data_IF_977239922747
#
_entry.id   IF_977239922747
#
_cell.length_a   1.000
_cell.length_b   1.000
_cell.length_c   1.000
_cell.angle_alpha   90.00
_cell.angle_beta   90.00
_cell.angle_gamma   90.00
#
_symmetry.space_group_name_H-M   'P 1'
#
loop_
_entity.id
_entity.type
_entity.pdbx_description
1 polymer ?
#
# COMPACT_ATOMS: atom_id res chain seq x y z
N UNK A 1 -14.31 -70.46 -23.31
CA UNK A 1 -13.75 -68.80 -23.49
C UNK A 1 -15.09 -67.94 -23.26
N UNK A 2 -14.51 -67.16 -21.71
CA UNK A 2 -15.37 -66.05 -20.82
C UNK A 2 -14.33 -65.06 -21.41
N UNK A 3 -15.35 -64.08 -22.06
CA UNK A 3 -14.66 -62.64 -22.19
C UNK A 3 -14.86 -61.87 -21.14
N UNK A 4 -13.90 -61.48 -20.07
CA UNK A 4 -14.04 -60.45 -19.17
C UNK A 4 -13.47 -59.41 -20.09
N UNK A 5 -14.65 -58.01 -19.48
CA UNK A 5 -14.77 -56.44 -19.51
C UNK A 5 -14.08 -55.97 -18.49
N UNK A 6 -13.42 -55.53 -18.57
CA UNK A 6 -12.81 -54.57 -17.64
C UNK A 6 -13.53 -53.01 -17.56
N UNK A 7 -13.95 -52.14 -16.84
CA UNK A 7 -14.80 -50.89 -16.91
C UNK A 7 -13.46 -50.05 -17.09
N UNK A 8 -13.43 -49.29 -17.87
CA UNK A 8 -13.18 -47.80 -18.13
C UNK A 8 -13.82 -47.02 -17.05
N UNK A 9 -12.76 -46.37 -16.25
CA UNK A 9 -12.90 -45.68 -15.32
C UNK A 9 -12.09 -44.14 -15.84
N UNK A 10 -13.52 -43.61 -16.25
CA UNK A 10 -12.78 -41.94 -16.66
C UNK A 10 -12.80 -40.95 -15.73
N UNK A 11 -11.56 -40.51 -15.33
CA UNK A 11 -11.33 -39.29 -14.89
C UNK A 11 -11.22 -38.05 -15.76
N UNK A 12 -12.48 -37.68 -14.84
CA UNK A 12 -12.82 -36.03 -15.30
C UNK A 12 -11.92 -35.26 -14.42
N UNK A 13 -11.05 -35.05 -15.22
CA UNK A 13 -10.34 -33.47 -14.73
C UNK A 13 -10.81 -32.65 -14.75
N UNK A 14 -11.32 -32.12 -13.22
CA UNK A 14 -11.55 -30.60 -13.40
C UNK A 14 -10.69 -29.47 -13.87
N UNK A 15 -10.84 -28.86 -14.61
CA UNK A 15 -9.64 -27.53 -14.51
C UNK A 15 -10.03 -26.68 -14.06
N UNK A 16 -10.18 -26.58 -12.57
CA UNK A 16 -10.18 -24.71 -12.32
C UNK A 16 -9.57 -24.03 -13.22
N UNK A 17 -10.25 -23.13 -14.11
CA UNK A 17 -9.38 -22.35 -14.60
C UNK A 17 -9.70 -20.75 -13.02
N UNK A 18 -8.30 -20.70 -12.54
CA UNK A 18 -8.00 -19.48 -11.69
C UNK A 18 -7.89 -18.25 -12.91
N UNK A 19 -9.70 -17.81 -13.10
CA UNK A 19 -9.16 -16.89 -13.89
C UNK A 19 -8.54 -15.77 -13.48
N UNK A 20 -7.44 -15.51 -14.28
CA UNK A 20 -6.88 -14.13 -13.91
C UNK A 20 -7.51 -12.70 -13.97
N UNK A 21 -8.02 -12.01 -12.96
CA UNK A 21 -9.16 -11.05 -13.54
C UNK A 21 -8.07 -10.24 -14.03
N UNK A 22 -8.69 -9.83 -15.37
CA UNK A 22 -8.09 -8.65 -16.43
C UNK A 22 -8.46 -7.22 -15.87
N UNK A 23 -7.65 -6.63 -15.85
CA UNK A 23 -8.02 -5.22 -15.72
C UNK A 23 -8.90 -4.27 -17.06
N UNK A 24 -9.33 -5.18 -17.94
CA UNK A 24 -10.17 -5.07 -19.04
C UNK A 24 -11.93 -4.96 -18.18
N UNK A 25 -12.38 -5.12 -17.13
CA UNK A 25 -13.69 -4.80 -16.36
C UNK A 25 -13.35 -3.44 -15.55
N UNK A 26 -12.68 -2.82 -15.48
CA UNK A 26 -12.44 -1.80 -14.82
C UNK A 26 -12.95 -0.36 -15.77
N UNK A 27 -13.89 0.59 -15.00
CA UNK A 27 -14.16 1.50 -15.82
C UNK A 27 -14.19 2.33 -15.35
N UNK A 28 -13.78 3.78 -15.46
CA UNK A 28 -13.71 5.57 -14.89
C UNK A 28 -14.37 6.17 -15.64
N UNK A 29 -14.82 7.21 -14.88
CA UNK A 29 -15.61 8.55 -15.59
C UNK A 29 -15.70 9.14 -14.63
N UNK A 30 -15.90 10.32 -15.07
CA UNK A 30 -16.11 11.30 -14.10
C UNK A 30 -17.51 11.29 -13.72
N UNK A 31 -18.36 11.78 -12.21
CA UNK A 31 -19.60 11.51 -11.66
C UNK A 31 -20.46 12.95 -11.32
N UNK A 32 -19.51 13.77 -11.64
CA UNK A 32 -20.16 14.96 -11.27
C UNK A 32 -20.31 14.74 -9.16
N UNK A 33 -19.99 13.70 -8.34
CA UNK A 33 -20.03 14.15 -7.12
C UNK A 33 -19.11 15.22 -6.54
N UNK A 34 -19.28 15.65 -5.00
CA UNK A 34 -18.83 16.13 -4.27
C UNK A 34 -17.76 15.55 -3.73
N UNK A 35 -16.50 16.13 -3.95
CA UNK A 35 -15.11 15.44 -3.65
C UNK A 35 -14.80 15.88 -1.76
N UNK A 36 -14.69 15.74 -0.89
CA UNK A 36 -13.77 16.24 0.34
C UNK A 36 -12.93 17.04 -0.05
N UNK A 37 -12.14 17.94 0.07
CA UNK A 37 -10.74 18.49 0.53
C UNK A 37 -10.01 17.47 1.81
N UNK A 38 -8.40 16.99 1.36
CA UNK A 38 -7.59 16.65 1.65
C UNK A 38 -6.49 17.89 2.51
N UNK A 39 -6.02 16.99 3.56
CA UNK A 39 -5.38 18.11 4.27
C UNK A 39 -4.15 17.70 4.21
N UNK A 40 -3.14 18.16 3.92
CA UNK A 40 -1.69 17.86 4.35
C UNK A 40 -1.09 17.98 5.19
N UNK A 41 -1.87 19.17 5.89
CA UNK A 41 -1.64 19.91 7.24
C UNK A 41 -2.00 18.21 8.52
N UNK A 42 -2.51 17.99 7.93
CA UNK A 42 -3.11 16.77 8.95
C UNK A 42 -2.27 15.56 8.88
N UNK A 43 -2.03 15.65 7.75
CA UNK A 43 -1.23 14.14 7.05
C UNK A 43 0.14 14.77 7.50
N UNK A 44 1.10 15.67 7.06
CA UNK A 44 2.21 15.84 7.57
C UNK A 44 2.54 16.07 9.17
N UNK A 45 1.42 16.49 10.11
CA UNK A 45 1.29 16.51 11.78
C UNK A 45 1.51 14.79 11.77
N UNK A 46 0.62 13.64 11.07
CA UNK A 46 0.51 12.06 11.46
C UNK A 46 2.09 11.67 10.90
N UNK A 47 2.26 12.20 10.05
CA UNK A 47 3.91 11.55 9.73
C UNK A 47 4.50 12.39 11.03
N UNK A 48 5.00 13.34 11.40
CA UNK A 48 5.44 13.81 12.52
C UNK A 48 5.36 13.36 13.99
N UNK A 49 3.87 12.65 14.29
CA UNK A 49 3.54 11.85 14.94
C UNK A 49 4.52 10.60 15.34
N UNK A 50 4.46 10.14 14.02
CA UNK A 50 5.19 8.78 13.92
C UNK A 50 6.21 8.86 14.62
N UNK A 51 7.14 10.16 13.34
CA UNK A 51 8.51 10.16 13.59
C UNK A 51 9.08 10.29 15.42
N UNK A 52 8.10 10.63 16.00
CA UNK A 52 8.49 11.12 17.36
C UNK A 52 8.30 10.26 18.29
N UNK A 53 7.86 8.84 17.82
CA UNK A 53 8.19 7.44 18.62
C UNK A 53 9.40 6.86 18.68
N UNK A 54 10.15 7.42 17.24
CA UNK A 54 11.63 6.75 16.98
C UNK A 54 11.43 5.92 15.79
N UNK A 55 12.67 5.52 15.63
CA UNK A 55 12.86 3.86 14.33
C UNK A 55 11.40 2.78 14.63
N UNK A 56 10.31 2.29 13.88
CA UNK A 56 9.90 1.50 14.05
C UNK A 56 9.83 0.52 13.62
N UNK A 57 10.87 -0.10 13.94
CA UNK A 57 11.79 -1.11 13.81
C UNK A 57 10.62 -2.94 14.40
N UNK A 58 10.23 -3.12 14.21
CA UNK A 58 10.09 -4.83 14.89
C UNK A 58 10.68 -5.12 15.95
N UNK A 59 9.86 -5.48 17.44
CA UNK A 59 9.82 -5.78 18.29
C UNK A 59 10.43 -4.12 19.13
N UNK A 60 10.28 -3.52 18.79
CA UNK A 60 11.07 -2.23 19.89
C UNK A 60 9.96 -1.60 20.57
N UNK A 61 10.20 -0.52 21.26
CA UNK A 61 9.04 0.10 22.12
C UNK A 61 8.18 1.33 21.35
N UNK A 62 8.99 1.71 20.23
CA UNK A 62 8.41 2.73 19.38
C UNK A 62 7.66 2.29 18.30
N UNK A 63 7.89 0.55 17.78
CA UNK A 63 6.90 -0.11 16.92
C UNK A 63 5.81 -0.44 18.01
N UNK A 64 5.65 -0.93 19.41
CA UNK A 64 4.15 -0.82 20.14
C UNK A 64 3.95 0.35 20.54
N UNK A 65 4.11 1.48 20.19
CA UNK A 65 3.42 2.78 20.62
C UNK A 65 3.22 2.93 19.30
N UNK A 66 3.55 3.30 17.78
CA UNK A 66 2.74 3.05 16.78
C UNK A 66 1.84 2.10 16.53
N UNK A 67 1.77 1.27 16.69
CA UNK A 67 0.61 0.30 16.57
C UNK A 67 -0.22 0.32 17.68
N UNK A 68 -0.05 0.60 18.07
CA UNK A 68 -1.37 1.45 19.07
C UNK A 68 -2.32 2.93 18.84
N UNK A 69 -1.08 3.77 18.32
CA UNK A 69 -1.47 5.18 17.96
C UNK A 69 -2.52 4.91 16.80
N UNK A 70 -1.98 4.16 15.56
CA UNK A 70 -2.68 3.71 14.33
C UNK A 70 -3.97 3.20 14.99
N UNK A 71 -3.82 2.14 15.93
CA UNK A 71 -4.85 1.22 16.41
C UNK A 71 -6.32 1.89 16.80
N UNK A 72 -5.80 3.14 17.95
CA UNK A 72 -6.81 4.24 18.21
C UNK A 72 -7.25 4.78 17.23
N UNK A 73 -6.54 5.78 16.27
CA UNK A 73 -7.11 6.54 15.42
C UNK A 73 -7.91 6.16 14.37
N UNK A 74 -7.67 4.51 14.00
CA UNK A 74 -8.85 3.97 12.94
C UNK A 74 -9.77 3.39 13.87
N UNK A 75 -9.84 3.19 15.14
CA UNK A 75 -11.27 2.70 16.12
C UNK A 75 -12.10 4.19 16.31
N UNK A 76 -11.39 5.14 16.27
CA UNK A 76 -12.40 6.65 16.67
C UNK A 76 -12.73 7.08 15.16
N UNK A 77 -12.23 6.77 14.27
CA UNK A 77 -12.98 7.23 12.61
C UNK A 77 -13.32 6.02 12.24
N UNK A 78 -13.00 4.74 12.10
CA UNK A 78 -14.08 4.02 11.36
C UNK A 78 -14.98 3.02 12.13
N UNK A 79 -14.48 2.90 13.82
CA UNK A 79 -15.27 2.68 14.84
C UNK A 79 -15.01 1.43 15.29
N UNK A 80 -15.46 0.88 16.33
CA UNK A 80 -14.60 -0.31 16.76
C UNK A 80 -14.73 -1.44 16.27
N UNK A 81 -15.71 -2.15 15.38
CA UNK A 81 -16.44 -3.09 15.24
C UNK A 81 -15.56 -3.19 13.66
N UNK A 82 -15.23 -2.30 13.24
CA UNK A 82 -14.87 -1.82 12.04
C UNK A 82 -13.04 -2.17 11.43
N UNK A 83 -12.31 -2.06 12.77
CA UNK A 83 -11.13 -2.66 13.35
C UNK A 83 -10.22 -3.21 13.40
N UNK A 84 -9.39 -3.97 13.29
CA UNK A 84 -8.82 -5.09 13.44
C UNK A 84 -7.46 -5.29 13.35
N UNK A 85 -6.73 -5.43 14.28
CA UNK A 85 -5.52 -6.03 14.31
C UNK A 85 -4.85 -7.46 14.18
N UNK A 86 -4.21 -7.52 13.49
CA UNK A 86 -3.98 -9.00 12.78
C UNK A 86 -2.58 -8.98 13.49
N UNK A 87 -2.35 -9.74 14.52
CA UNK A 87 -0.94 -10.17 15.11
C UNK A 87 -0.48 -11.25 14.68
N UNK A 88 0.76 -11.35 14.30
CA UNK A 88 1.26 -12.74 13.85
C UNK A 88 3.13 -12.74 13.93
N UNK A 89 3.58 -13.86 13.82
CA UNK A 89 4.84 -14.08 14.58
C UNK A 89 5.92 -14.18 13.34
N UNK A 90 7.08 -14.53 12.67
CA UNK A 90 7.73 -14.65 11.65
C UNK A 90 8.72 -14.80 12.60
N UNK A 91 10.08 -15.94 12.08
CA UNK A 91 11.60 -15.99 12.08
C UNK A 91 12.27 -15.53 11.24
N UNK A 92 12.76 -14.38 11.33
CA UNK A 92 13.74 -13.80 10.42
C UNK A 92 15.22 -13.61 11.35
N UNK A 93 16.46 -14.07 10.19
CA UNK A 93 17.57 -13.93 10.33
C UNK A 93 18.06 -14.32 12.11
N UNK A 94 16.86 -15.52 12.45
CA UNK A 94 16.77 -16.48 13.81
C UNK A 94 16.62 -15.12 14.90
N UNK A 95 16.04 -14.34 14.64
CA UNK A 95 14.83 -13.74 15.36
C UNK A 95 13.70 -13.94 15.51
N UNK A 96 12.26 -13.88 16.36
CA UNK A 96 11.17 -14.14 16.49
C UNK A 96 10.73 -12.42 16.25
N UNK A 97 10.20 -12.31 15.25
CA UNK A 97 9.67 -10.61 15.32
C UNK A 97 7.93 -10.83 15.84
N UNK A 98 7.51 -10.53 16.43
CA UNK A 98 5.94 -10.12 16.52
C UNK A 98 5.61 -8.63 15.72
N UNK A 99 4.41 -8.99 14.81
CA UNK A 99 4.55 -7.94 13.90
C UNK A 99 2.82 -8.27 13.94
N UNK A 100 2.19 -6.95 13.25
CA UNK A 100 1.28 -6.47 13.51
C UNK A 100 0.36 -5.94 12.56
N UNK A 101 -0.72 -6.23 11.31
CA UNK A 101 -1.24 -5.55 10.31
C UNK A 101 -2.50 -4.86 10.89
N UNK A 102 -3.05 -3.80 10.21
CA UNK A 102 -3.84 -3.03 11.24
C UNK A 102 -4.90 -3.28 9.74
N UNK A 103 -6.18 -3.50 9.83
CA UNK A 103 -7.24 -3.00 8.66
C UNK A 103 -8.32 -2.60 9.65
N UNK A 104 -9.04 -1.12 8.41
CA UNK A 104 -10.04 -0.73 9.33
C UNK A 104 -10.67 -0.30 7.66
N UNK A 105 -12.46 -1.00 8.04
CA UNK A 105 -13.04 -0.95 7.44
C UNK A 105 -13.95 0.44 7.00
N UNK A 106 -14.09 0.90 5.60
CA UNK A 106 -15.06 2.11 5.78
C UNK A 106 -16.25 2.15 5.13
N UNK A 107 -17.45 2.66 5.17
CA UNK A 107 -18.58 2.21 4.16
C UNK A 107 -19.03 0.42 4.27
N UNK A 108 -19.21 0.19 5.15
CA UNK A 108 -19.45 -1.76 5.47
C UNK A 108 -20.65 -1.80 4.75
N UNK A 109 -21.45 -0.79 4.61
CA UNK A 109 -22.30 -0.78 3.99
C UNK A 109 -22.32 -1.14 2.17
N UNK A 110 -21.13 -1.25 1.61
CA UNK A 110 -20.96 -1.48 0.46
C UNK A 110 -20.84 -2.78 0.32
N UNK A 111 -20.72 -3.74 -0.05
CA UNK A 111 -20.33 -5.08 -0.74
C UNK A 111 -19.07 -4.64 -1.79
N UNK A 112 -19.35 -3.70 -2.71
CA UNK A 112 -18.53 -3.52 -3.46
C UNK A 112 -17.09 -2.58 -2.59
N UNK A 113 -15.75 -2.62 -2.66
CA UNK A 113 -15.16 -2.56 -2.03
C UNK A 113 -13.47 -2.12 -3.03
N UNK A 114 -13.06 -1.39 -2.59
CA UNK A 114 -11.29 -0.62 -2.67
C UNK A 114 -10.58 -0.73 -1.83
N UNK A 115 -9.36 -1.18 -1.57
CA UNK A 115 -8.17 -1.44 -0.75
C UNK A 115 -7.47 -0.10 -1.25
N UNK A 116 -7.07 0.44 0.40
CA UNK A 116 -5.65 1.31 0.14
C UNK A 116 -5.00 0.44 0.97
N UNK A 117 -3.38 0.91 0.69
CA UNK A 117 -2.45 0.39 1.55
C UNK A 117 -1.09 1.13 1.85
N UNK A 118 -0.52 1.03 2.88
CA UNK A 118 0.75 1.54 3.24
C UNK A 118 1.74 0.49 4.36
N UNK A 119 2.79 0.26 3.93
CA UNK A 119 3.59 -0.38 5.32
C UNK A 119 3.86 0.81 6.29
N UNK A 120 4.45 0.87 7.91
CA UNK A 120 4.47 1.55 8.68
C UNK A 120 5.22 0.69 9.64
N UNK A 121 5.99 -0.06 9.44
CA UNK A 121 7.70 -0.43 10.07
C UNK A 121 8.37 0.72 9.59
N UNK A 122 9.68 0.85 10.00
CA UNK A 122 10.94 1.28 9.22
C UNK A 122 12.12 0.38 9.23
N UNK A 123 13.29 0.70 8.51
CA UNK A 123 13.96 0.45 8.14
C UNK A 123 15.01 0.28 9.28
N UNK A 124 15.59 -1.46 9.79
CA UNK A 124 16.13 -1.60 11.06
C UNK A 124 17.48 -1.53 10.52
N UNK A 125 18.05 -0.76 9.91
CA UNK A 125 19.68 -0.31 9.09
C UNK A 125 19.42 0.62 8.37
N UNK A 126 20.10 1.94 8.30
CA UNK A 126 20.43 2.50 7.03
C UNK A 126 21.40 2.41 5.70
N UNK A 127 21.49 1.16 5.21
CA UNK A 127 22.51 0.91 4.63
C UNK A 127 22.94 1.55 3.47
N UNK A 128 22.45 2.48 2.81
CA UNK A 128 22.74 3.45 1.85
C UNK A 128 23.18 4.86 2.64
N UNK A 129 23.34 5.05 4.11
CA UNK A 129 24.37 6.25 4.95
C UNK A 129 25.18 6.08 5.03
N UNK A 130 26.50 6.72 4.16
CA UNK A 130 27.45 6.54 4.54
C UNK A 130 28.44 7.12 5.55
N UNK A 131 27.47 7.64 6.98
CA UNK A 131 28.34 7.85 7.99
C UNK A 131 27.62 6.90 9.29
N UNK A 132 26.64 6.64 8.77
CA UNK A 132 25.84 5.54 10.08
C UNK A 132 25.02 4.52 9.45
N UNK A 133 25.34 3.38 8.38
CA UNK A 133 24.94 2.67 8.06
C UNK A 133 23.90 1.40 9.10
N UNK A 134 24.66 1.42 9.80
CA UNK A 134 23.89 0.11 11.03
C UNK A 134 22.99 0.50 11.67
N UNK A 135 22.67 1.76 12.28
CA UNK A 135 21.68 2.58 12.67
C UNK A 135 20.02 2.46 12.10
N UNK A 136 19.50 1.90 12.62
CA UNK A 136 17.95 2.33 11.99
C UNK A 136 17.50 3.67 11.65
N UNK A 137 16.40 3.77 11.09
CA UNK A 137 16.05 4.49 9.93
C UNK A 137 14.60 5.45 10.79
N UNK A 138 14.50 7.30 10.93
CA UNK A 138 13.13 7.19 10.93
C UNK A 138 11.60 6.88 10.29
N UNK A 139 11.72 7.11 9.22
CA UNK A 139 11.46 6.36 7.68
C UNK A 139 10.54 7.50 8.02
N UNK A 140 10.43 8.67 7.58
CA UNK A 140 9.23 9.98 7.54
C UNK A 140 8.67 9.63 5.81
N UNK A 141 9.56 9.10 5.23
CA UNK A 141 8.58 8.50 4.07
C UNK A 141 8.74 8.02 3.37
N UNK A 142 9.85 6.96 3.72
CA UNK A 142 9.67 5.31 3.60
C UNK A 142 8.97 4.50 5.26
N UNK A 143 8.04 4.10 4.93
CA UNK A 143 5.88 3.89 5.37
C UNK A 143 5.63 5.09 6.03
N UNK A 144 6.18 6.24 6.70
CA UNK A 144 5.76 7.40 7.60
C UNK A 144 4.99 8.05 6.34
N UNK A 145 5.05 8.66 5.03
CA UNK A 145 4.27 8.93 4.21
C UNK A 145 2.61 8.43 3.97
N UNK A 146 2.75 7.31 3.65
CA UNK A 146 1.85 6.12 3.29
C UNK A 146 0.66 6.35 3.85
N UNK A 147 1.33 6.23 5.53
CA UNK A 147 0.88 6.12 6.78
C UNK A 147 -0.06 7.47 6.82
N UNK A 148 0.75 8.43 7.04
CA UNK A 148 0.05 10.10 7.33
C UNK A 148 -1.33 10.14 6.24
N UNK A 149 -0.58 9.91 4.91
CA UNK A 149 -1.94 9.73 3.75
C UNK A 149 -3.36 8.91 4.16
N UNK A 150 -3.47 7.95 5.20
CA UNK A 150 -4.24 6.87 4.90
C UNK A 150 -5.14 7.62 6.21
N UNK A 151 -4.08 8.07 7.62
CA UNK A 151 -4.95 8.68 8.66
C UNK A 151 -5.52 9.53 8.44
N UNK A 152 -5.54 10.55 7.30
CA UNK A 152 -6.26 11.91 7.18
C UNK A 152 -7.20 11.15 6.21
N UNK A 153 -7.04 10.47 5.53
CA UNK A 153 -8.22 9.50 4.38
C UNK A 153 -9.33 8.96 5.79
N UNK A 154 -8.50 8.41 6.48
CA UNK A 154 -9.66 7.88 7.64
C UNK A 154 -10.96 9.03 8.62
N UNK A 155 -10.20 10.06 8.25
CA UNK A 155 -11.36 11.29 8.88
C UNK A 155 -12.11 11.53 7.87
N UNK A 156 -11.98 11.83 6.95
CA UNK A 156 -12.48 12.37 5.67
C UNK A 156 -13.53 11.32 5.56
N UNK A 157 -13.24 9.88 5.34
CA UNK A 157 -14.16 8.62 5.20
C UNK A 157 -15.03 8.49 6.73
N UNK A 158 -14.84 9.21 8.15
CA UNK A 158 -15.63 8.95 9.10
C UNK A 158 -16.57 10.62 9.20
N UNK A 159 -16.43 11.63 7.89
CA UNK A 159 -16.86 12.36 7.88
C UNK A 159 -17.81 12.69 6.89
N UNK A 160 -17.45 12.19 5.69
CA UNK A 160 -18.33 12.20 4.53
C UNK A 160 -18.66 10.92 3.98
N UNK A 161 -19.98 10.68 3.38
CA UNK A 161 -20.43 9.11 2.83
C UNK A 161 -19.96 8.99 1.52
N UNK A 162 -19.09 7.60 2.05
CA UNK A 162 -18.29 6.94 0.65
C UNK A 162 -19.28 6.21 -0.39
N UNK A 163 -19.17 6.46 -1.45
CA UNK A 163 -19.95 6.10 -2.72
C UNK A 163 -19.09 4.60 -3.20
N UNK A 164 -18.26 3.71 -2.59
CA UNK A 164 -17.64 2.89 -2.65
C UNK A 164 -17.49 2.36 -1.25
N UNK A 165 -17.06 0.90 -0.53
CA UNK A 165 -16.35 0.36 0.72
C UNK A 165 -15.27 0.91 0.43
N UNK A 166 -14.32 1.13 1.05
CA UNK A 166 -12.70 1.52 1.40
C UNK A 166 -12.58 0.81 2.72
N UNK A 167 -11.55 -0.39 2.43
CA UNK A 167 -10.79 -0.91 3.29
C UNK A 167 -9.11 -0.13 3.50
N UNK A 168 -9.02 -0.11 4.75
CA UNK A 168 -7.45 0.70 4.60
C UNK A 168 -6.86 -0.22 5.44
N UNK A 169 -5.13 -0.63 5.10
CA UNK A 169 -4.49 -1.79 5.58
C UNK A 169 -3.43 -1.15 5.78
N UNK A 170 -2.69 -0.97 7.06
CA UNK A 170 -1.27 -0.83 7.50
C UNK A 170 -0.59 -2.37 7.41
N UNK A 171 0.58 -2.42 6.58
CA UNK A 171 1.66 -3.94 6.86
C UNK A 171 2.69 -3.51 8.05
N UNK A 172 3.25 -4.90 8.62
CA UNK A 172 3.98 -4.42 9.53
C UNK A 172 5.21 -5.70 8.83
N UNK A 173 6.44 -4.91 9.21
CA UNK A 173 7.61 -5.68 8.46
C UNK A 173 8.01 -5.82 6.97
N UNK A 174 7.48 -4.83 6.04
CA UNK A 174 7.78 -4.89 4.66
C UNK A 174 9.34 -4.53 4.93
N UNK A 175 9.70 -3.95 5.72
CA UNK A 175 11.11 -3.55 5.51
C UNK A 175 12.40 -4.23 6.20
N UNK A 176 12.54 -4.70 6.79
CA UNK A 176 13.20 -5.66 7.51
C UNK A 176 13.93 -6.31 6.72
N UNK A 177 14.27 -6.81 5.67
CA UNK A 177 14.63 -8.15 4.76
C UNK A 177 16.04 -7.21 4.83
N UNK A 178 17.32 -7.89 4.57
CA UNK A 178 18.47 -7.37 3.86
C UNK A 178 19.03 -7.19 2.31
N UNK A 179 19.37 -6.11 2.03
CA UNK A 179 19.60 -6.08 0.46
C UNK A 179 19.72 -7.74 -0.34
N UNK A 180 19.02 -7.60 -1.34
CA UNK A 180 18.73 -9.05 -2.67
C UNK A 180 18.02 -10.14 -1.51
N UNK A 181 17.68 -9.84 -0.36
CA UNK A 181 16.78 -11.14 0.17
C UNK A 181 15.79 -10.91 0.06
N UNK A 182 14.49 -10.82 -0.65
CA UNK A 182 13.07 -10.49 -1.02
C UNK A 182 12.36 -11.83 0.03
N UNK A 183 12.72 -12.87 0.12
CA UNK A 183 12.41 -13.67 1.47
C UNK A 183 11.64 -13.15 2.57
N UNK A 184 12.74 -12.10 2.82
CA UNK A 184 12.55 -11.29 4.11
C UNK A 184 11.75 -10.17 4.01
N UNK A 185 11.51 -9.60 3.40
CA UNK A 185 10.82 -8.58 2.81
C UNK A 185 9.07 -8.53 2.72
N UNK A 186 8.66 -7.73 3.14
CA UNK A 186 6.94 -7.72 2.44
C UNK A 186 6.10 -8.70 3.56
N UNK A 187 6.73 -9.02 4.67
CA UNK A 187 6.13 -10.12 5.74
C UNK A 187 4.88 -10.06 5.79
N UNK A 188 4.01 -8.80 6.49
CA UNK A 188 2.85 -8.17 6.84
C UNK A 188 1.88 -8.69 5.73
N UNK A 189 1.85 -8.18 3.92
CA UNK A 189 1.66 -8.66 3.18
C UNK A 189 1.32 -10.07 2.67
N UNK A 190 2.37 -10.52 2.88
CA UNK A 190 2.54 -12.25 2.31
C UNK A 190 1.79 -12.85 3.88
N UNK A 191 1.75 -12.35 5.09
CA UNK A 191 1.00 -13.01 6.13
C UNK A 191 -0.78 -12.82 5.64
N UNK A 192 -1.15 -11.86 5.57
CA UNK A 192 -2.21 -10.87 5.42
C UNK A 192 -3.01 -11.57 4.19
N UNK A 193 -2.24 -11.66 2.90
CA UNK A 193 -2.75 -12.37 1.30
C UNK A 193 -2.87 -13.87 1.96
N UNK A 194 -2.10 -14.77 2.73
CA UNK A 194 -2.34 -15.85 3.22
C UNK A 194 -3.51 -16.35 3.85
N UNK A 195 -3.82 -15.33 5.08
CA UNK A 195 -4.48 -15.13 5.75
C UNK A 195 -5.65 -14.19 5.92
N UNK A 196 -6.41 -14.04 5.02
CA UNK A 196 -7.22 -12.87 4.90
C UNK A 196 -8.77 -12.60 6.28
N UNK A 197 -8.89 -12.03 6.68
CA UNK A 197 -9.52 -11.35 7.99
C UNK A 197 -11.18 -11.82 7.88
N UNK A 198 -11.13 -11.75 6.20
CA UNK A 198 -12.93 -12.10 5.91
C UNK A 198 -12.62 -13.39 4.76
N UNK A 199 -13.13 -13.78 4.66
CA UNK A 199 -13.38 -15.29 3.63
C UNK A 199 -14.34 -14.62 2.42
N UNK A 200 -13.56 -14.85 1.31
CA UNK A 200 -13.95 -14.28 0.06
C UNK A 200 -13.81 -13.19 0.02
N UNK A 201 -12.44 -12.35 0.76
CA UNK A 201 -12.44 -10.81 0.64
C UNK A 201 -12.33 -10.51 -1.04
N UNK A 202 -12.80 -10.20 -1.94
CA UNK A 202 -12.35 -9.39 -3.31
C UNK A 202 -12.72 -8.34 -3.58
N UNK A 203 -11.55 -7.35 -3.21
CA UNK A 203 -12.01 -5.76 -3.50
C UNK A 203 -11.87 -5.92 -4.80
N UNK A 204 -12.39 -4.32 -5.49
CA UNK A 204 -12.08 -4.22 -7.07
C UNK A 204 -10.74 -4.43 -7.30
N UNK A 205 -9.72 -3.78 -6.70
CA UNK A 205 -8.49 -3.14 -7.12
C UNK A 205 -8.17 -2.75 -5.51
N UNK A 206 -6.43 -2.98 -5.29
CA UNK A 206 -5.64 -2.30 -4.39
C UNK A 206 -4.90 -0.96 -4.76
N UNK A 207 -4.28 -0.11 -4.02
CA UNK A 207 -3.32 0.88 -4.42
C UNK A 207 -2.73 0.95 -2.81
N UNK A 208 -1.18 0.80 -3.03
CA UNK A 208 0.14 0.96 -2.33
C UNK A 208 0.18 2.13 -2.41
N UNK A 209 0.10 3.06 -1.13
CA UNK A 209 1.63 4.27 -1.27
C UNK A 209 2.48 4.36 -0.35
N UNK A 210 3.34 4.33 -1.01
CA UNK A 210 5.14 4.10 -0.34
C UNK A 210 5.97 5.41 -1.38
N UNK A 211 6.51 6.22 0.12
CA UNK A 211 7.31 7.37 -0.44
C UNK A 211 6.81 8.37 -0.99
N UNK A 212 5.58 8.63 -0.52
CA UNK A 212 4.67 9.74 -1.34
C UNK A 212 4.41 11.03 -0.50
N UNK A 213 5.60 11.36 0.22
CA UNK A 213 5.60 12.30 0.89
C UNK A 213 7.03 13.41 0.64
N UNK A 214 7.69 12.67 0.13
CA UNK A 214 9.44 13.86 0.03
C UNK A 214 9.37 14.56 -0.82
N UNK A 215 10.33 15.23 -0.56
CA UNK A 215 10.74 16.39 -1.48
C UNK A 215 11.43 16.24 -2.56
N UNK A 216 10.87 16.96 -3.63
CA UNK A 216 11.32 16.35 -5.11
C UNK A 216 11.20 15.22 -5.61
N UNK A 217 9.66 14.54 -4.98
CA UNK A 217 8.99 13.39 -5.23
C UNK A 217 8.15 13.21 -6.80
N UNK A 218 8.78 12.36 -7.48
CA UNK A 218 8.29 11.88 -8.77
C UNK A 218 7.34 10.72 -8.47
N UNK A 219 6.58 10.22 -9.37
CA UNK A 219 5.57 8.97 -9.64
C UNK A 219 5.56 8.71 -11.26
N UNK A 220 6.31 7.98 -11.49
CA UNK A 220 6.00 7.43 -12.95
C UNK A 220 5.53 6.15 -13.03
N UNK A 221 4.80 5.96 -13.72
CA UNK A 221 3.96 4.69 -14.10
C UNK A 221 4.84 3.15 -13.50
N UNK A 222 5.02 2.89 -12.39
CA UNK A 222 5.43 1.89 -12.08
C UNK A 222 5.25 0.30 -13.11
N UNK A 223 6.37 -0.51 -13.04
CA UNK A 223 6.27 -1.12 -14.16
C UNK A 223 5.49 -2.44 -13.83
N UNK A 224 5.05 -3.13 -12.33
CA UNK A 224 4.00 -4.25 -12.13
C UNK A 224 2.61 -3.67 -12.33
N UNK A 225 2.44 -2.49 -11.65
CA UNK A 225 1.04 -1.76 -11.78
C UNK A 225 0.41 -1.86 -12.88
N UNK A 226 1.46 -0.98 -13.97
CA UNK A 226 1.22 -1.13 -15.36
C UNK A 226 1.12 -2.97 -15.82
N UNK A 227 1.11 -3.87 -15.65
CA UNK A 227 1.05 -5.21 -15.55
C UNK A 227 0.11 -5.51 -15.15
N UNK A 228 -0.35 -5.43 -14.25
CA UNK A 228 -1.53 -5.65 -13.04
C UNK A 228 -2.95 -4.64 -13.03
N UNK A 229 -2.54 -3.74 -13.37
CA UNK A 229 -3.87 -2.92 -13.73
C UNK A 229 -3.51 -1.43 -14.61
N UNK A 230 -3.36 -1.68 -15.49
CA UNK A 230 -2.94 -0.59 -16.46
C UNK A 230 -4.13 0.35 -16.32
N UNK A 231 -5.32 0.05 -16.81
CA UNK A 231 -6.40 1.17 -16.76
C UNK A 231 -6.71 2.06 -15.30
N UNK A 232 -6.60 1.64 -14.10
CA UNK A 232 -5.97 2.13 -13.13
C UNK A 232 -5.11 3.34 -12.70
N UNK A 233 -4.09 2.53 -13.04
CA UNK A 233 -2.96 3.78 -13.51
C UNK A 233 -2.93 4.59 -14.11
N UNK A 234 -3.04 4.52 -15.44
CA UNK A 234 -3.44 5.51 -16.42
C UNK A 234 -4.76 6.49 -16.26
N UNK A 235 -5.57 6.31 -15.21
CA UNK A 235 -6.81 7.07 -14.81
C UNK A 235 -6.05 7.95 -13.56
N UNK A 236 -5.51 7.31 -12.51
CA UNK A 236 -4.81 8.02 -11.38
C UNK A 236 -4.01 9.24 -12.19
N UNK A 237 -3.19 8.76 -12.62
CA UNK A 237 -1.70 9.99 -13.81
C UNK A 237 -2.93 10.35 -14.73
N UNK A 238 -3.99 10.57 -14.90
CA UNK A 238 -4.92 11.24 -15.94
C UNK A 238 -5.66 12.02 -14.80
N UNK A 239 -5.98 11.76 -13.91
CA UNK A 239 -6.43 13.03 -12.18
C UNK A 239 -5.32 13.71 -12.33
N UNK A 240 -3.91 13.08 -11.71
CA UNK A 240 -2.70 14.16 -11.25
C UNK A 240 -2.55 15.42 -12.58
N UNK A 241 -2.57 15.12 -13.98
CA UNK A 241 -2.83 15.71 -15.37
C UNK A 241 -3.59 16.89 -15.14
N UNK A 242 -4.56 16.28 -15.00
CA UNK A 242 -6.09 16.93 -14.91
C UNK A 242 -5.81 18.30 -13.87
N UNK A 243 -5.32 18.01 -12.61
CA UNK A 243 -5.63 18.80 -11.24
C UNK A 243 -3.81 19.71 -11.28
N UNK A 244 -3.26 19.77 -12.49
CA UNK A 244 -1.77 20.15 -12.47
C UNK A 244 -0.30 19.68 -11.92
N UNK A 245 -0.65 18.39 -11.59
CA UNK A 245 0.20 17.67 -10.99
C UNK A 245 1.01 16.84 -11.78
N UNK A 246 1.08 17.18 -12.93
CA UNK A 246 1.72 16.33 -14.10
C UNK A 246 3.08 16.48 -14.07
N UNK A 247 3.90 17.45 -13.13
CA UNK A 247 5.59 17.43 -12.94
C UNK A 247 5.54 16.23 -12.02
N UNK A 248 4.34 16.14 -11.08
CA UNK A 248 4.55 14.57 -9.72
C UNK A 248 4.00 13.29 -10.10
N UNK A 249 2.85 13.25 -10.93
CA UNK A 249 2.53 12.50 -12.07
C UNK A 249 2.80 12.32 -12.77
N UNK A 250 4.32 11.81 -13.54
CA UNK A 250 5.03 11.83 -14.85
C UNK A 250 4.05 10.57 -15.63
N UNK A 251 3.56 10.96 -17.08
CA UNK A 251 3.06 10.32 -17.78
C UNK A 251 4.16 9.42 -18.45
N UNK A 252 5.59 8.59 -17.87
CA UNK A 252 6.45 8.05 -18.64
C UNK A 252 6.14 6.61 -17.95
N UNK A 253 7.20 5.99 -18.59
CA UNK A 253 6.99 4.32 -18.35
C UNK A 253 7.91 4.30 -16.53
N UNK A 254 7.46 4.24 -15.64
CA UNK A 254 8.46 3.92 -14.62
C UNK A 254 9.56 1.63 -14.42
N UNK A 255 10.21 2.01 -13.71
CA UNK A 255 11.36 0.75 -13.22
C UNK A 255 10.06 -0.30 -12.78
N UNK A 256 10.32 -1.80 -12.39
CA UNK A 256 9.63 -2.29 -12.11
C UNK A 256 10.06 -2.56 -10.34
N UNK A 257 9.40 -2.28 -9.47
CA UNK A 257 9.76 -2.20 -7.97
C UNK A 257 8.73 -3.66 -7.56
N UNK A 258 10.35 -4.33 -6.56
CA UNK A 258 8.99 -5.18 -5.66
C UNK A 258 8.37 -4.62 -4.38
N UNK A 259 7.56 -4.47 -4.13
CA UNK A 259 7.01 -4.04 -2.96
C UNK A 259 5.39 -4.89 -2.58
N UNK A 260 4.82 -5.13 -1.41
CA UNK A 260 3.78 -5.07 -0.76
C UNK A 260 2.80 -5.49 -2.22
N UNK A 261 2.59 -4.31 -3.42
CA UNK A 261 1.21 -4.51 -4.34
C UNK A 261 1.66 -5.91 -4.93
N UNK A 262 3.27 -6.28 -5.23
CA UNK A 262 3.30 -7.44 -6.08
C UNK A 262 2.83 -8.31 -5.26
N UNK A 263 3.01 -8.49 -4.04
CA UNK A 263 2.80 -10.03 -3.20
C UNK A 263 1.13 -10.21 -2.99
N UNK A 264 0.66 -8.96 -2.37
CA UNK A 264 -1.37 -8.59 -2.82
C UNK A 264 -1.59 -9.91 -3.74
N UNK A 265 -1.31 -9.32 -5.07
CA UNK A 265 -1.56 -9.57 -6.41
C UNK A 265 -1.54 -11.10 -6.16
N UNK A 266 -0.36 -11.51 -6.29
CA UNK A 266 0.23 -13.06 -6.24
C UNK A 266 -0.60 -14.07 -6.05
N UNK A 267 -0.66 -13.75 -4.56
CA UNK A 267 -1.56 -14.42 -3.67
C UNK A 267 -2.97 -14.44 -3.44
N UNK A 268 -3.24 -13.19 -3.78
CA UNK A 268 -4.73 -13.06 -3.56
C UNK A 268 -5.59 -13.23 -4.94
N UNK A 269 -4.94 -12.72 -6.07
CA UNK A 269 -5.58 -12.01 -7.19
C UNK A 269 -5.80 -10.63 -7.50
N UNK A 270 -5.62 -10.25 -6.40
CA UNK A 270 -6.30 -8.89 -6.29
C UNK A 270 -5.48 -7.65 -7.02
N UNK A 271 -5.98 -7.09 -8.17
CA UNK A 271 -5.03 -5.83 -8.83
C UNK A 271 -4.75 -5.18 -8.30
N UNK A 272 -3.64 -4.84 -8.18
CA UNK A 272 -2.98 -3.71 -7.19
C UNK A 272 -1.58 -3.31 -7.69
N UNK A 273 -1.61 -1.59 -7.25
CA UNK A 273 -0.84 -0.50 -7.85
C UNK A 273 -0.44 -0.14 -6.96
N UNK A 274 1.03 0.60 -7.12
CA UNK A 274 1.76 0.98 -6.40
C UNK A 274 1.75 2.65 -6.79
N UNK A 275 2.04 3.91 -5.82
CA UNK A 275 2.21 4.99 -6.44
C UNK A 275 3.71 5.28 -5.10
N UNK A 276 4.63 5.01 -6.25
CA UNK A 276 5.89 5.37 -5.16
C UNK A 276 7.12 6.17 -5.65
N UNK A 277 7.53 7.29 -5.33
CA UNK A 277 9.13 7.91 -5.52
C UNK A 277 9.89 6.69 -5.94
N UNK A 278 10.20 7.01 -7.36
CA UNK A 278 11.39 6.00 -7.70
C UNK A 278 11.90 7.35 -8.88
N UNK A 279 13.12 7.10 -9.87
CA UNK A 279 13.15 7.24 -11.24
C UNK A 279 13.71 6.30 -12.07
N UNK A 280 14.15 6.05 -13.17
CA UNK A 280 14.83 5.01 -14.16
C UNK A 280 15.72 5.93 -14.70
N UNK A 281 17.32 5.16 -14.79
CA UNK A 281 18.45 6.29 -15.30
C UNK A 281 18.30 5.58 -16.79
N UNK A 282 19.61 6.17 -17.40
CA UNK A 282 19.40 5.70 -18.60
C UNK A 282 19.52 4.59 -19.18
N UNK A 283 20.17 3.40 -18.27
CA UNK A 283 20.38 1.97 -19.03
C UNK A 283 18.78 1.39 -18.55
N UNK A 284 17.76 1.55 -17.74
CA UNK A 284 16.60 1.07 -17.45
C UNK A 284 16.89 0.80 -15.92
N UNK A 285 17.94 1.17 -14.65
CA UNK A 285 17.97 0.75 -13.60
C UNK A 285 16.89 1.92 -12.32
N UNK A 286 16.25 1.03 -11.53
CA UNK A 286 15.65 2.18 -10.76
C UNK A 286 16.80 2.48 -9.61
N UNK A 287 16.09 3.89 -9.35
CA UNK A 287 17.02 4.61 -8.59
C UNK A 287 15.62 5.69 -7.43
N UNK A 288 15.65 5.05 -6.42
CA UNK A 288 15.41 5.70 -5.40
C UNK A 288 15.66 6.61 -4.87
N UNK A 289 15.54 8.11 -4.47
CA UNK A 289 15.97 9.34 -3.91
C UNK A 289 16.69 9.36 -2.65
N UNK A 290 17.58 10.08 -2.96
CA UNK A 290 19.09 10.11 -2.07
C UNK A 290 19.16 10.10 -0.42
N UNK A 291 18.01 10.66 -0.19
CA UNK A 291 17.40 10.11 1.51
C UNK A 291 16.72 8.70 1.68
N UNK A 292 16.54 7.66 0.79
CA UNK A 292 16.70 6.69 0.66
C UNK A 292 17.49 5.78 1.66
N UNK A 293 16.49 4.84 2.54
CA UNK A 293 17.96 4.17 3.60
C UNK A 293 18.99 4.74 4.00
N UNK A 294 18.73 5.98 4.81
CA UNK A 294 19.81 6.89 5.17
C UNK A 294 18.96 7.45 6.40
N UNK A 295 19.82 7.92 7.41
CA UNK A 295 19.16 8.86 8.71
C UNK A 295 18.86 10.37 8.18
N UNK A 296 18.37 10.81 6.57
CA UNK A 296 18.07 11.67 6.21
C UNK A 296 16.78 11.46 5.78
N UNK A 297 15.99 10.37 6.07
CA UNK A 297 14.70 10.23 5.53
C UNK A 297 14.38 10.23 6.98
N UNK A 298 13.75 11.37 7.26
CA UNK A 298 13.19 12.28 8.47
C UNK A 298 12.27 13.39 8.00
N UNK A 299 11.73 14.14 9.11
CA UNK A 299 10.82 15.49 8.79
C UNK A 299 11.46 16.31 7.66
N UNK A 300 12.40 16.54 7.96
CA UNK A 300 13.29 17.99 6.94
C UNK A 300 12.87 17.36 5.39
N UNK A 301 12.42 16.18 5.17
CA UNK A 301 12.60 16.29 3.98
C UNK A 301 11.05 15.91 2.92
N UNK A 302 10.00 15.85 4.23
CA UNK A 302 8.96 15.63 3.94
C UNK A 302 8.11 17.14 3.74
N UNK A 303 7.03 17.20 2.26
CA UNK A 303 6.23 18.59 1.77
C UNK A 303 5.40 18.17 1.69
N UNK A 304 4.31 18.79 2.25
CA UNK A 304 2.90 18.80 2.13
C UNK A 304 1.97 19.05 0.51
N UNK A 305 2.98 19.78 -0.35
CA UNK A 305 2.68 20.14 -1.51
C UNK A 305 1.85 18.67 -2.03
N UNK A 306 3.53 17.95 -2.18
CA UNK A 306 3.48 16.25 -2.71
C UNK A 306 2.23 15.37 -2.11
N UNK A 307 1.95 15.49 -0.57
CA UNK A 307 1.11 15.03 0.30
C UNK A 307 -0.02 15.36 -0.09
N UNK A 308 -0.43 16.76 -0.41
CA UNK A 308 -1.29 17.48 -0.91
C UNK A 308 -1.87 16.39 -2.31
N UNK A 309 -1.09 16.59 -3.34
CA UNK A 309 -0.97 16.30 -4.46
C UNK A 309 -1.57 14.67 -5.09
N UNK A 310 -0.70 13.73 -4.01
CA UNK A 310 -1.53 12.09 -3.82
C UNK A 310 -3.04 12.11 -2.92
N UNK A 311 -2.79 12.82 -2.25
CA UNK A 311 -4.70 12.91 -1.33
C UNK A 311 -5.31 13.34 -2.11
N UNK A 312 -5.09 14.76 -3.26
CA UNK A 312 -6.76 15.03 -4.11
C UNK A 312 -6.70 13.75 -4.93
N UNK A 313 -5.57 13.58 -5.43
CA UNK A 313 -5.39 12.49 -6.49
C UNK A 313 -5.89 11.58 -6.68
N UNK A 314 -6.44 10.57 -5.31
CA UNK A 314 -6.48 9.41 -4.89
C UNK A 314 -8.59 9.84 -4.43
N UNK A 315 -8.47 10.70 -3.59
CA UNK A 315 -9.69 11.59 -3.15
C UNK A 315 -10.76 11.41 -4.62
N UNK A 316 -10.11 12.20 -5.85
CA UNK A 316 -11.02 12.40 -6.53
C UNK A 316 -11.14 11.09 -7.46
N UNK A 317 -10.89 10.35 -7.65
CA UNK A 317 -10.87 8.98 -8.00
C UNK A 317 -11.94 8.07 -7.29
N UNK A 318 -11.80 7.88 -5.78
CA UNK A 318 -13.18 7.26 -4.90
C UNK A 318 -14.09 8.01 -4.63
N UNK A 319 -14.09 9.44 -4.93
CA UNK A 319 -15.04 10.27 -5.03
C UNK A 319 -15.93 10.30 -5.95
N UNK A 320 -15.47 10.59 -7.51
CA UNK A 320 -15.63 10.89 -8.67
C UNK A 320 -15.52 10.82 -9.44
N UNK A 321 -14.62 8.91 -9.43
CA UNK A 321 -14.28 8.35 -10.57
C UNK A 321 -14.98 7.27 -11.29
N UNK A 322 -15.04 6.11 -9.58
CA UNK A 322 -15.22 5.40 -9.90
C UNK A 322 -16.87 5.01 -10.24
N UNK A 323 -17.29 4.52 -10.93
CA UNK A 323 -19.03 4.15 -11.10
C UNK A 323 -19.70 3.08 -9.80
N UNK A 324 -20.90 3.87 -9.66
CA UNK A 324 -21.68 2.80 -8.47
C UNK A 324 -21.93 1.19 -9.43
#
# INVERSE_FOLDING_TARGET
MKHSLLPVTLFSFLLIFFGCRSDGDLEFSEQGRFVPEFSSERAYQYIAEQVEFGPRVPNTEAHRQAIQYFNQHFRETAGNSSVYVQSFRQVVYGDTLNLYNLVAAFGTEHSDRILLAAHWDSRPRGEEDPDDPDSPILGADDGGSGVGVLMEFANIFAEYDLPIGVDIILFDGEDYGVQSDLDHYFLGSRYWGNNPPVPGYNPRFGILLDMVGGKGAIFPKEGYSMQFAPSLVNEIWSIGAEFGYGDLFLNERGGRIADDHIIVEQITGIPMINIIHHRVDALGNVQFPPYWHTQNDNMEIIDKEVLQAVGDVVLELIYNRIPK
#
